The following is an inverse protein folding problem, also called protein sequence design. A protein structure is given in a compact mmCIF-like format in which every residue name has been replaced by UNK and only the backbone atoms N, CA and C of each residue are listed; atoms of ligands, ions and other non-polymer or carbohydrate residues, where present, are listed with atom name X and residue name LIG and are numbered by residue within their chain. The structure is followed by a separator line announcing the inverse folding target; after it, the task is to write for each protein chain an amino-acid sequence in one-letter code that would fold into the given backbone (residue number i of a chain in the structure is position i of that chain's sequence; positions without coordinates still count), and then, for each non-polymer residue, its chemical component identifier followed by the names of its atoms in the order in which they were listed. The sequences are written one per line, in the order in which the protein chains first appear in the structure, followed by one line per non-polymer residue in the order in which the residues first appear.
data_IF_964507010232
#
_entry.id   IF_964507010232
#
_cell.length_a   1.000
_cell.length_b   1.000
_cell.length_c   1.000
_cell.angle_alpha   90.00
_cell.angle_beta   90.00
_cell.angle_gamma   90.00
#
_symmetry.space_group_name_H-M   'P 1'
#
loop_
_entity.id
_entity.type
_entity.pdbx_description
1 polymer ?
#
# COMPACT_ATOMS: atom_id res chain seq x y z
N UNK A 1 -2.53 15.47 0.88
CA UNK A 1 -1.05 14.60 0.93
C UNK A 1 -1.12 14.08 2.45
N UNK A 2 -1.44 15.37 3.45
CA UNK A 2 -1.53 14.66 4.89
C UNK A 2 -2.38 13.66 5.04
N UNK A 3 -3.48 13.93 4.74
CA UNK A 3 -4.33 13.10 5.14
C UNK A 3 -4.12 10.95 4.35
N UNK A 4 -3.52 10.87 3.30
CA UNK A 4 -3.25 9.72 2.92
C UNK A 4 -2.31 9.39 3.55
N UNK A 5 -1.13 10.15 4.19
CA UNK A 5 -0.24 9.39 5.14
C UNK A 5 -0.36 9.03 6.57
N UNK A 6 -1.86 9.77 6.82
CA UNK A 6 -2.23 9.22 7.98
C UNK A 6 -2.88 8.03 7.65
N UNK A 7 -3.55 7.97 6.94
CA UNK A 7 -4.19 6.63 6.62
C UNK A 7 -3.00 5.69 6.34
N UNK A 8 -2.05 5.45 5.40
CA UNK A 8 -0.92 4.49 5.17
C UNK A 8 -0.33 4.30 6.37
N UNK A 9 -0.01 5.27 7.92
CA UNK A 9 0.29 4.90 9.12
C UNK A 9 -0.54 3.94 9.58
N UNK A 10 -1.74 4.18 9.52
CA UNK A 10 -2.88 3.38 10.17
C UNK A 10 -2.43 2.14 9.51
N UNK A 11 -2.60 1.83 7.93
CA UNK A 11 -2.33 0.31 7.85
C UNK A 11 -0.92 -0.09 8.23
N UNK A 12 0.09 0.47 9.10
CA UNK A 12 1.25 -0.24 9.55
C UNK A 12 1.31 0.12 11.20
N UNK A 13 0.17 0.88 11.60
CA UNK A 13 0.34 0.95 13.06
C UNK A 13 0.24 -0.79 13.93
N UNK A 14 0.93 -0.84 14.47
CA UNK A 14 1.75 -2.51 14.82
C UNK A 14 2.24 -3.66 14.07
N UNK A 15 2.44 -3.13 13.00
CA UNK A 15 3.30 -3.66 12.21
C UNK A 15 5.00 -3.75 11.98
N UNK A 16 5.65 -5.01 12.65
CA UNK A 16 7.08 -4.67 13.05
C UNK A 16 7.26 -4.30 11.56
N UNK A 17 8.24 -3.13 11.90
CA UNK A 17 8.74 -2.71 10.38
C UNK A 17 10.33 -3.45 9.91
N UNK A 18 10.93 -4.49 10.67
CA UNK A 18 11.65 -5.77 10.84
C UNK A 18 11.17 -7.01 9.94
N UNK A 19 10.17 -7.05 9.81
CA UNK A 19 9.10 -8.31 9.48
C UNK A 19 9.32 -7.62 8.02
N UNK A 20 9.91 -8.34 7.19
CA UNK A 20 9.04 -8.04 5.45
C UNK A 20 7.88 -8.94 4.96
N UNK A 21 7.36 -9.85 5.55
CA UNK A 21 6.50 -10.83 5.29
C UNK A 21 5.12 -10.15 5.74
N UNK A 22 5.15 -9.20 7.03
CA UNK A 22 4.26 -8.89 7.48
C UNK A 22 3.91 -7.05 6.80
N UNK A 23 5.02 -6.60 6.28
CA UNK A 23 5.49 -4.95 4.93
C UNK A 23 4.69 -6.10 4.37
N UNK A 24 4.76 -6.84 3.43
CA UNK A 24 4.36 -7.28 2.33
C UNK A 24 2.80 -7.52 2.01
N UNK A 25 2.05 -8.04 3.26
CA UNK A 25 1.03 -8.02 3.69
C UNK A 25 0.43 -7.04 3.32
N UNK A 26 0.91 -5.76 3.63
CA UNK A 26 -0.22 -4.70 3.74
C UNK A 26 0.10 -3.59 2.01
N UNK A 27 0.90 -4.46 1.33
CA UNK A 27 1.34 -3.92 0.36
C UNK A 27 -0.36 -3.80 -0.59
N UNK A 28 -1.13 -4.65 -0.81
CA UNK A 28 -2.33 -4.57 -1.29
C UNK A 28 -3.74 -3.57 -0.77
N UNK A 29 -3.71 -3.62 0.82
CA UNK A 29 -4.21 -2.48 0.88
C UNK A 29 -4.09 -1.00 0.86
N UNK A 30 -2.39 -0.72 0.98
CA UNK A 30 -1.64 0.49 0.47
C UNK A 30 -2.01 0.77 -0.74
N UNK A 31 -2.28 -0.01 -1.59
CA UNK A 31 -2.20 0.00 -2.86
C UNK A 31 -4.07 0.59 -2.70
N UNK A 32 -4.89 -0.09 -2.31
CA UNK A 32 -6.21 0.36 -2.30
C UNK A 32 -6.68 2.06 -1.59
N UNK A 33 -5.80 1.99 -0.86
CA UNK A 33 -5.70 3.40 0.01
C UNK A 33 -4.93 4.42 -1.02
N UNK A 34 -4.04 4.45 -2.04
CA UNK A 34 -3.83 5.22 -2.99
C UNK A 34 -4.86 5.36 -3.53
N UNK A 35 -5.39 4.24 -4.29
CA UNK A 35 -6.54 4.39 -5.40
C UNK A 35 -7.65 5.20 -4.91
N UNK A 36 -7.94 4.90 -3.79
CA UNK A 36 -9.42 5.74 -3.19
C UNK A 36 -9.09 6.99 -3.06
N UNK A 37 -7.61 7.22 -2.48
CA UNK A 37 -7.01 8.62 -2.26
C UNK A 37 -7.41 9.35 -3.71
N UNK A 38 -6.84 8.97 -4.62
CA UNK A 38 -6.59 9.41 -6.28
C UNK A 38 -8.52 9.86 -7.18
N UNK A 39 -9.22 8.63 -6.93
CA UNK A 39 -10.55 8.41 -7.23
C UNK A 39 -11.49 8.92 -6.80
N UNK A 40 -11.15 8.96 -5.48
CA UNK A 40 -12.26 9.15 -4.28
C UNK A 40 -12.99 7.64 -3.86
N UNK A 41 -13.46 7.77 -2.70
CA UNK A 41 -14.14 6.34 -1.78
C UNK A 41 -15.09 5.94 -2.81
N UNK A 42 -16.08 6.18 -3.84
CA UNK A 42 -16.72 5.70 -4.30
C UNK A 42 -16.27 5.17 -5.75
N UNK A 43 -15.36 4.79 -5.93
CA UNK A 43 -14.16 4.07 -6.56
C UNK A 43 -14.07 2.56 -6.29
N UNK A 44 -14.13 2.61 -5.15
CA UNK A 44 -14.77 1.18 -4.32
C UNK A 44 -15.74 0.12 -5.23
N UNK A 45 -16.73 1.00 -5.78
CA UNK A 45 -17.66 0.38 -5.75
C UNK A 45 -17.67 0.03 -7.70
N UNK A 46 -16.45 0.70 -8.30
CA UNK A 46 -16.14 0.02 -9.57
C UNK A 46 -15.91 -1.21 -9.99
N UNK A 47 -16.40 -2.01 -10.71
CA UNK A 47 -16.28 -3.06 -11.29
C UNK A 47 -14.41 -3.38 -11.19
N UNK A 48 -13.77 -2.26 -11.91
CA UNK A 48 -12.50 -2.57 -12.05
C UNK A 48 -11.58 -2.60 -10.72
N UNK A 49 -12.20 -1.99 -9.67
CA UNK A 49 -11.24 -1.43 -9.04
C UNK A 49 -10.48 -2.49 -8.13
N UNK A 50 -11.02 -3.58 -7.90
CA UNK A 50 -10.75 -5.13 -7.69
C UNK A 50 -9.70 -5.95 -8.46
N UNK A 51 -9.76 -5.63 -9.76
CA UNK A 51 -8.98 -6.35 -10.54
C UNK A 51 -7.47 -5.67 -11.11
N UNK A 52 -8.04 -3.86 -11.17
CA UNK A 52 -6.70 -3.55 -10.93
C UNK A 52 -5.81 -3.05 -9.50
N UNK A 53 -6.38 -3.34 -8.74
CA UNK A 53 -5.66 -3.54 -7.50
C UNK A 53 -5.01 -5.04 -7.47
N UNK A 54 -5.35 -5.97 -8.26
CA UNK A 54 -4.74 -7.48 -8.46
C UNK A 54 -3.99 -7.20 -9.38
N UNK A 55 -3.97 -6.67 -10.49
CA UNK A 55 -2.68 -6.55 -11.75
C UNK A 55 -2.19 -5.38 -11.05
N UNK A 56 -1.58 -4.02 -10.61
CA UNK A 56 -0.98 -3.92 -9.54
C UNK A 56 -0.20 -4.55 -8.59
N UNK A 57 -0.57 -5.57 -7.57
CA UNK A 57 -0.06 -6.00 -6.95
C UNK A 57 0.88 -6.96 -6.85
N UNK A 58 0.21 -7.94 -8.33
CA UNK A 58 1.50 -8.58 -9.11
C UNK A 58 2.37 -7.94 -10.00
N UNK A 59 1.84 -6.92 -10.50
CA UNK A 59 3.39 -6.18 -11.48
C UNK A 59 4.31 -5.60 -10.48
N UNK A 60 4.15 -5.68 -9.14
CA UNK A 60 4.67 -4.99 -7.84
C UNK A 60 5.79 -5.95 -7.12
N UNK A 61 5.18 -7.16 -7.42
CA UNK A 61 5.29 -8.38 -7.12
C UNK A 61 6.25 -8.75 -7.67
N UNK A 62 6.41 -9.01 -8.81
CA UNK A 62 7.39 -9.61 -10.09
C UNK A 62 8.50 -9.03 -9.85
N UNK A 63 8.38 -7.40 -9.44
CA UNK A 63 10.17 -6.35 -9.56
C UNK A 63 10.52 -6.86 -7.89
N UNK A 64 11.51 -7.40 -7.79
CA UNK A 64 12.69 -7.09 -7.04
C UNK A 64 12.90 -5.85 -6.42
N UNK A 65 13.41 -5.10 -6.82
CA UNK A 65 13.80 -3.53 -7.19
C UNK A 65 12.31 -3.11 -6.59
N UNK A 66 11.30 -3.02 -6.80
CA UNK A 66 10.02 -2.39 -6.37
C UNK A 66 10.00 -3.06 -4.72
N UNK A 67 9.87 -4.22 -4.14
CA UNK A 67 10.28 -5.06 -3.41
C UNK A 67 10.84 -4.18 -1.93
N UNK A 68 12.09 -3.98 -2.48
CA UNK A 68 12.78 -3.58 -1.68
C UNK A 68 12.60 -1.59 -1.13
N UNK A 69 11.94 -0.94 -2.12
CA UNK A 69 11.80 0.09 -2.52
C UNK A 69 10.54 0.57 -1.65
N UNK A 70 9.69 -0.48 -1.58
CA UNK A 70 8.37 -0.25 -1.64
C UNK A 70 8.56 -0.18 0.61
N UNK A 71 9.37 -1.20 1.12
CA UNK A 71 9.95 -1.68 2.44
C UNK A 71 10.73 -0.53 2.93
N UNK A 72 11.65 0.27 2.62
CA UNK A 72 11.89 1.72 2.24
C UNK A 72 10.96 2.29 2.61
N UNK A 73 10.16 2.60 1.79
CA UNK A 73 8.93 3.65 1.87
C UNK A 73 8.10 3.23 3.14
N UNK A 74 7.79 2.58 3.76
CA UNK A 74 7.03 1.67 4.87
C UNK A 74 7.82 2.25 5.96
N UNK A 75 9.15 1.95 6.15
CA UNK A 75 10.35 2.48 6.92
C UNK A 75 9.94 4.05 7.34
N UNK A 76 9.91 4.86 6.24
CA UNK A 76 10.05 6.10 6.08
C UNK A 76 9.19 6.46 6.57
N UNK A 77 7.52 5.79 6.41
CA UNK A 77 6.34 6.39 7.14
C UNK A 77 6.00 6.17 8.14
N UNK A 78 6.81 4.93 8.88
CA UNK A 78 6.41 4.46 10.32
C UNK A 78 7.51 5.53 11.34
N UNK A 79 8.53 5.92 10.51
CA UNK A 79 9.74 6.64 11.30
C UNK A 79 8.93 8.28 11.56
N UNK A 80 9.15 8.71 12.96
CA UNK A 80 8.68 10.12 12.97
C UNK A 80 9.60 10.96 12.65
#
# INVERSE_FOLDING_TARGET
MEVLRTRLRALFKGVDSGDAQAIEERRTPVLQEILLWEFGDDFRQDAQFAPMVDALDKMLDANEGFREHFSLLVRKLTQK
#
